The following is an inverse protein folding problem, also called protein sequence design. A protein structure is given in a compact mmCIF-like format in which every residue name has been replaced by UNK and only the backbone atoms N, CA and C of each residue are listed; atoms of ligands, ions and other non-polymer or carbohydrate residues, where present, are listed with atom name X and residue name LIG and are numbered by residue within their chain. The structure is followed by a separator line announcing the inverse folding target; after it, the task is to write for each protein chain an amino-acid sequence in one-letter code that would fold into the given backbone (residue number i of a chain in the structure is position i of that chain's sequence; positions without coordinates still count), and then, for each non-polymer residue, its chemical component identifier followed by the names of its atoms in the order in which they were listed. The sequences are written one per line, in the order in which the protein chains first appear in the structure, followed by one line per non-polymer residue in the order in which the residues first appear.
data_IF_914160874152
#
_entry.id   IF_914160874152
#
_cell.length_a   1.000
_cell.length_b   1.000
_cell.length_c   1.000
_cell.angle_alpha   90.00
_cell.angle_beta   90.00
_cell.angle_gamma   90.00
#
_symmetry.space_group_name_H-M   'P 1'
#
loop_
_entity.id
_entity.type
_entity.pdbx_description
1 polymer ?
#
# COMPACT_ATOMS: atom_id res chain seq x y z
N UNK A 1 -15.26 -41.28 -20.53
CA UNK A 1 -14.85 -40.01 -21.51
C UNK A 1 -13.80 -39.17 -20.09
N UNK A 2 -14.52 -38.46 -19.08
CA UNK A 2 -13.93 -37.75 -18.39
C UNK A 2 -12.28 -38.19 -17.98
N UNK A 3 -12.19 -39.26 -17.34
CA UNK A 3 -11.01 -40.10 -16.98
C UNK A 3 -9.73 -40.02 -17.91
N UNK A 4 -10.01 -40.69 -19.26
CA UNK A 4 -9.17 -40.79 -20.45
C UNK A 4 -8.44 -38.96 -21.40
N UNK A 5 -9.69 -38.25 -20.64
CA UNK A 5 -9.04 -36.60 -20.81
C UNK A 5 -8.22 -36.34 -20.28
N UNK A 6 -8.26 -36.55 -18.53
CA UNK A 6 -7.18 -36.15 -17.68
C UNK A 6 -5.97 -37.14 -18.14
N UNK A 7 -6.07 -38.47 -18.13
CA UNK A 7 -4.37 -38.61 -18.60
C UNK A 7 -4.46 -38.34 -19.50
N UNK A 8 -4.88 -37.78 -20.74
CA UNK A 8 -3.76 -37.17 -22.21
C UNK A 8 -3.31 -36.10 -22.07
N UNK A 9 -4.14 -34.96 -21.08
CA UNK A 9 -3.83 -34.24 -20.64
C UNK A 9 -2.34 -34.10 -19.78
N UNK A 10 -2.21 -34.81 -18.86
CA UNK A 10 -1.44 -34.98 -17.81
C UNK A 10 0.14 -35.37 -18.83
N UNK A 11 -0.50 -36.49 -19.57
CA UNK A 11 1.34 -36.96 -20.38
C UNK A 11 1.19 -36.10 -21.74
N UNK A 12 0.24 -34.83 -21.83
CA UNK A 12 0.64 -34.03 -22.83
C UNK A 12 1.52 -32.58 -22.38
N UNK A 13 1.34 -32.56 -21.17
CA UNK A 13 2.15 -31.48 -20.28
C UNK A 13 2.94 -31.72 -19.67
N UNK A 14 3.31 -33.07 -19.28
CA UNK A 14 5.11 -33.32 -19.08
C UNK A 14 6.09 -33.18 -20.50
N UNK A 15 5.32 -33.79 -21.44
CA UNK A 15 6.21 -33.47 -22.47
C UNK A 15 6.44 -32.08 -23.37
N UNK A 16 5.46 -30.98 -23.42
CA UNK A 16 5.45 -29.81 -23.39
C UNK A 16 6.55 -29.36 -22.55
N UNK A 17 6.07 -28.97 -20.97
CA UNK A 17 7.14 -28.81 -19.77
C UNK A 17 8.06 -29.00 -20.08
N UNK A 18 9.11 -30.05 -20.40
CA UNK A 18 10.03 -29.88 -21.06
C UNK A 18 10.36 -29.99 -21.86
N UNK A 19 9.98 -29.39 -23.25
CA UNK A 19 10.42 -29.51 -24.77
C UNK A 19 10.20 -27.60 -24.25
N UNK A 20 9.37 -26.61 -23.56
CA UNK A 20 9.77 -25.44 -23.10
C UNK A 20 10.42 -25.06 -22.16
N UNK A 21 10.63 -26.03 -21.26
CA UNK A 21 12.11 -25.62 -20.32
C UNK A 21 12.99 -25.76 -20.80
N UNK A 22 13.69 -26.51 -21.54
CA UNK A 22 14.70 -26.87 -22.93
C UNK A 22 14.87 -25.73 -23.70
N UNK A 23 13.68 -25.28 -24.53
CA UNK A 23 13.96 -24.10 -25.19
C UNK A 23 14.28 -23.11 -24.60
N UNK A 24 13.50 -22.75 -23.04
CA UNK A 24 13.66 -21.08 -22.67
C UNK A 24 15.07 -21.49 -21.86
N UNK A 25 15.61 -22.39 -21.46
CA UNK A 25 17.19 -22.79 -21.19
C UNK A 25 18.46 -22.56 -21.75
N UNK A 26 18.26 -23.08 -23.40
CA UNK A 26 18.78 -22.59 -24.34
C UNK A 26 18.79 -21.26 -24.89
N UNK A 27 17.63 -20.88 -24.85
CA UNK A 27 17.46 -19.62 -25.24
C UNK A 27 18.14 -18.43 -24.74
N UNK A 28 18.23 -18.49 -23.10
CA UNK A 28 18.39 -17.79 -22.14
C UNK A 28 20.23 -17.86 -21.57
N UNK A 29 20.76 -19.08 -22.38
CA UNK A 29 22.17 -19.13 -22.32
C UNK A 29 22.61 -19.05 -23.31
N UNK A 30 21.85 -18.63 -24.29
CA UNK A 30 22.66 -17.87 -25.60
C UNK A 30 22.45 -16.21 -25.55
N UNK A 31 21.28 -16.02 -24.62
CA UNK A 31 20.59 -14.56 -24.59
C UNK A 31 21.56 -13.91 -22.85
N UNK A 32 22.20 -13.86 -22.44
CA UNK A 32 22.32 -13.89 -20.91
C UNK A 32 22.18 -12.35 -20.25
N UNK A 33 22.07 -10.96 -21.41
CA UNK A 33 21.47 -10.14 -21.01
C UNK A 33 20.14 -10.25 -20.97
N UNK A 34 19.33 -10.99 -21.57
CA UNK A 34 18.12 -11.04 -21.29
C UNK A 34 17.16 -11.59 -20.17
N UNK A 35 18.08 -12.77 -19.89
CA UNK A 35 18.23 -13.09 -18.82
C UNK A 35 18.28 -12.79 -17.61
N UNK A 36 19.31 -11.86 -17.40
CA UNK A 36 19.60 -10.69 -16.25
C UNK A 36 18.46 -10.20 -16.52
N UNK A 37 18.05 -9.13 -17.35
CA UNK A 37 16.89 -8.56 -17.32
C UNK A 37 15.73 -9.01 -16.52
N UNK A 38 15.09 -10.03 -16.97
CA UNK A 38 13.97 -11.05 -16.65
C UNK A 38 14.15 -11.52 -14.92
N UNK A 39 15.24 -11.72 -14.50
CA UNK A 39 15.82 -11.79 -12.99
C UNK A 39 15.25 -10.55 -12.31
N UNK A 40 15.87 -9.51 -12.77
CA UNK A 40 15.91 -8.64 -12.02
C UNK A 40 14.89 -7.88 -11.95
N UNK A 41 13.71 -8.08 -12.70
CA UNK A 41 12.33 -7.57 -12.97
C UNK A 41 11.97 -8.42 -11.80
N UNK A 42 11.70 -9.70 -11.89
CA UNK A 42 11.29 -10.60 -10.83
C UNK A 42 11.91 -10.60 -9.58
N UNK A 43 12.89 -10.45 -8.96
CA UNK A 43 13.31 -9.84 -7.97
C UNK A 43 12.91 -8.49 -7.60
N UNK A 44 12.72 -7.49 -8.33
CA UNK A 44 12.36 -6.54 -7.76
C UNK A 44 10.38 -6.48 -7.45
N UNK A 45 9.56 -7.50 -8.11
CA UNK A 45 8.70 -7.52 -8.12
C UNK A 45 8.48 -8.33 -6.74
N UNK A 46 9.40 -9.93 -6.77
CA UNK A 46 9.00 -10.26 -5.30
C UNK A 46 9.64 -9.34 -3.76
N UNK A 47 10.79 -8.38 -4.01
CA UNK A 47 10.73 -7.47 -3.29
C UNK A 47 9.74 -6.72 -2.55
N UNK A 48 8.98 -5.86 -3.89
CA UNK A 48 7.92 -5.04 -3.47
C UNK A 48 6.88 -5.94 -3.02
N UNK A 49 6.35 -7.21 -3.31
CA UNK A 49 5.43 -7.85 -2.54
C UNK A 49 5.70 -8.38 -1.39
N UNK A 50 6.97 -8.53 -1.10
CA UNK A 50 7.52 -9.04 0.36
C UNK A 50 7.31 -7.82 1.26
N UNK A 51 7.77 -6.30 0.63
CA UNK A 51 7.84 -4.99 1.63
C UNK A 51 6.28 -4.77 1.97
N UNK A 52 5.53 -4.99 0.93
CA UNK A 52 3.92 -4.57 0.64
C UNK A 52 3.34 -5.26 1.72
N UNK A 53 3.99 -6.38 2.02
CA UNK A 53 3.16 -7.32 3.50
C UNK A 53 3.58 -7.05 4.15
N UNK A 54 4.50 -6.49 4.72
CA UNK A 54 4.95 -6.38 5.91
C UNK A 54 4.33 -5.12 5.65
N UNK A 55 4.58 -3.94 5.30
CA UNK A 55 3.66 -2.70 5.95
C UNK A 55 2.65 -2.64 6.43
N UNK A 56 1.83 -3.83 5.49
CA UNK A 56 0.13 -4.31 5.58
C UNK A 56 0.32 -4.92 7.02
N UNK A 57 0.76 -5.98 7.32
CA UNK A 57 1.14 -6.69 8.75
C UNK A 57 1.36 -5.49 9.85
N UNK A 58 2.28 -4.83 9.64
CA UNK A 58 2.53 -3.68 10.86
C UNK A 58 1.30 -2.71 10.86
N UNK A 59 0.57 -2.42 10.26
CA UNK A 59 -0.46 -1.71 9.56
C UNK A 59 -1.47 -2.58 10.52
N UNK A 60 -1.95 -3.45 10.36
CA UNK A 60 -2.71 -4.58 11.03
C UNK A 60 -2.39 -4.60 12.27
N UNK A 61 -1.12 -5.20 12.75
CA UNK A 61 -0.46 -5.02 14.31
C UNK A 61 -0.77 -3.76 15.31
N UNK A 62 -0.74 -2.54 14.81
CA UNK A 62 -0.90 -1.60 15.01
C UNK A 62 -2.17 -1.55 15.45
N UNK A 63 -3.37 -1.53 14.55
CA UNK A 63 -4.43 -1.33 14.96
C UNK A 63 -5.24 -2.45 15.90
N UNK A 64 -4.67 -3.74 15.98
CA UNK A 64 -5.02 -4.51 16.48
C UNK A 64 -5.04 -5.14 17.68
N UNK A 65 -3.53 -3.99 18.07
CA UNK A 65 -3.57 -3.75 19.37
C UNK A 65 -3.88 -2.88 19.98
N UNK A 66 -4.50 -1.94 19.30
CA UNK A 66 -5.01 -0.45 20.13
C UNK A 66 -6.43 -0.14 19.43
N UNK A 67 -7.45 -0.85 19.56
CA UNK A 67 -8.57 -0.54 18.93
C UNK A 67 -8.73 0.39 18.11
N UNK A 68 -9.34 0.51 16.79
CA UNK A 68 -9.06 1.56 16.02
C UNK A 68 -8.11 2.90 16.22
N UNK A 69 -6.51 2.80 16.89
CA UNK A 69 -6.08 3.78 17.30
C UNK A 69 -5.30 4.46 16.31
N UNK A 70 -5.95 5.74 16.23
CA UNK A 70 -5.33 6.86 14.95
C UNK A 70 -4.07 7.18 15.64
N UNK A 71 -3.36 7.62 14.61
CA UNK A 71 -2.07 8.24 14.96
C UNK A 71 -2.23 9.80 16.34
N UNK A 72 -1.83 9.08 17.54
CA UNK A 72 -1.46 9.78 17.98
C UNK A 72 -1.37 11.38 18.04
N UNK A 73 -1.04 11.69 17.15
CA UNK A 73 -0.86 13.12 16.67
C UNK A 73 -2.04 13.91 15.95
N UNK A 74 -3.00 12.71 15.11
CA UNK A 74 -4.09 13.22 14.97
C UNK A 74 -5.36 13.92 15.68
N UNK A 75 -5.80 15.37 15.42
CA UNK A 75 -6.43 16.04 16.00
C UNK A 75 -8.37 15.88 15.50
N UNK A 76 -8.60 14.69 15.57
CA UNK A 76 -9.96 14.09 14.70
C UNK A 76 -10.90 14.97 15.05
N UNK A 77 -11.69 14.98 13.79
CA UNK A 77 -13.19 15.87 14.04
C UNK A 77 -14.42 14.73 14.72
N UNK A 78 -15.47 15.30 15.56
CA UNK A 78 -16.01 14.90 15.71
C UNK A 78 -17.24 14.03 14.96
N UNK A 79 -17.98 14.65 13.66
CA UNK A 79 -18.67 14.45 12.76
C UNK A 79 -18.01 12.54 12.54
N UNK A 80 -18.97 11.89 12.01
CA UNK A 80 -18.63 10.59 11.49
C UNK A 80 -19.34 10.26 9.86
N UNK A 81 -19.65 11.52 9.02
CA UNK A 81 -19.99 11.67 7.72
C UNK A 81 -19.11 12.28 7.60
N UNK A 82 -18.18 11.24 6.17
CA UNK A 82 -17.03 11.67 5.81
C UNK A 82 -17.24 13.03 4.53
N UNK A 83 -19.08 12.77 3.92
CA UNK A 83 -19.05 14.46 3.22
C UNK A 83 -18.59 15.29 4.05
N UNK A 84 -18.69 15.55 5.38
CA UNK A 84 -18.65 17.16 5.65
C UNK A 84 -17.07 16.94 6.30
N UNK A 85 -16.24 15.75 6.43
CA UNK A 85 -15.40 15.88 6.90
C UNK A 85 -14.00 16.92 6.31
N UNK A 86 -13.20 17.10 6.79
CA UNK A 86 -12.31 17.88 6.16
C UNK A 86 -10.96 17.22 6.77
N UNK A 87 -10.15 17.11 6.53
CA UNK A 87 -8.29 16.89 6.58
C UNK A 87 -7.87 17.66 6.44
N UNK A 88 -6.78 18.41 7.48
CA UNK A 88 -6.14 19.55 7.02
C UNK A 88 -4.39 18.54 7.62
N UNK A 89 -3.34 18.54 6.49
CA UNK A 89 -2.21 18.34 6.77
C UNK A 89 -1.57 19.54 6.64
N UNK A 90 -0.77 19.57 7.85
CA UNK A 90 -0.28 20.51 8.56
C UNK A 90 1.53 20.66 8.47
N UNK A 91 2.27 21.40 7.89
CA UNK A 91 3.77 21.39 8.62
C UNK A 91 4.28 21.72 9.66
N UNK A 92 4.75 20.85 10.41
CA UNK A 92 5.25 20.91 11.71
C UNK A 92 4.18 21.04 12.75
N UNK A 93 4.71 20.60 14.33
CA UNK A 93 3.98 20.48 15.10
C UNK A 93 3.74 21.90 15.69
N UNK A 94 4.42 23.13 15.23
CA UNK A 94 3.95 24.73 16.00
C UNK A 94 2.76 25.06 14.81
N UNK A 95 2.33 24.70 13.75
CA UNK A 95 1.56 25.40 12.59
C UNK A 95 0.37 24.30 13.44
N UNK A 96 0.47 23.04 13.55
CA UNK A 96 -0.32 21.98 14.07
C UNK A 96 -1.26 22.62 15.01
N UNK A 97 -0.04 22.95 16.17
CA UNK A 97 -1.10 23.56 17.10
C UNK A 97 -1.86 24.92 17.08
N UNK A 98 -1.62 25.70 16.53
CA UNK A 98 -1.90 26.95 15.99
C UNK A 98 -3.42 26.23 15.30
N UNK A 99 -3.44 25.75 14.06
CA UNK A 99 -4.39 24.99 13.34
C UNK A 99 -5.35 24.12 14.23
N UNK A 100 -5.28 23.54 15.41
CA UNK A 100 -6.11 22.42 16.48
C UNK A 100 -6.46 24.13 17.08
N UNK A 101 -6.19 24.77 17.58
CA UNK A 101 -7.09 25.75 18.31
C UNK A 101 -8.02 26.97 17.51
N UNK A 102 -7.72 27.16 16.15
CA UNK A 102 -8.78 27.48 15.23
C UNK A 102 -9.36 27.05 14.57
N UNK A 103 -9.42 25.49 14.44
CA UNK A 103 -10.54 24.84 13.71
C UNK A 103 -11.91 24.61 14.01
N UNK A 104 -12.75 24.42 13.26
CA UNK A 104 -14.00 23.76 13.75
C UNK A 104 -13.81 22.56 14.15
N UNK A 105 -13.78 22.49 15.36
CA UNK A 105 -13.67 20.48 15.45
C UNK A 105 -14.18 19.96 15.47
N UNK A 106 -15.90 20.38 14.88
CA UNK A 106 -17.09 19.19 13.99
C UNK A 106 -16.50 18.44 13.28
N UNK A 107 -15.77 19.27 12.06
CA UNK A 107 -16.16 18.58 10.82
C UNK A 107 -14.39 19.24 10.11
N UNK A 108 -13.55 19.52 11.06
CA UNK A 108 -11.74 19.90 10.74
C UNK A 108 -11.25 18.95 11.70
N UNK A 109 -10.34 17.81 10.75
CA UNK A 109 -9.37 17.14 11.24
C UNK A 109 -8.28 17.72 10.95
N UNK A 110 -7.02 17.68 12.32
CA UNK A 110 -5.52 18.36 11.91
C UNK A 110 -4.61 16.73 12.10
N UNK A 111 -3.29 16.59 11.30
CA UNK A 111 -2.79 16.06 11.45
C UNK A 111 -1.89 17.19 10.98
N UNK A 112 -0.35 16.77 12.03
CA UNK A 112 1.25 17.80 11.96
C UNK A 112 1.70 16.86 11.51
N UNK A 113 2.50 16.92 10.26
CA UNK A 113 3.84 16.29 9.86
C UNK A 113 5.07 16.96 10.12
N UNK A 114 5.61 15.70 10.53
CA UNK A 114 6.80 16.20 10.97
C UNK A 114 8.07 16.28 10.07
N UNK A 115 8.72 16.88 9.37
CA UNK A 115 9.83 16.95 8.83
C UNK A 115 9.78 16.60 7.45
N UNK A 116 10.53 16.49 6.65
CA UNK A 116 10.68 16.73 5.19
C UNK A 116 9.80 15.26 4.72
N UNK A 117 8.68 15.03 4.18
CA UNK A 117 7.82 13.80 3.91
C UNK A 117 8.61 13.34 2.65
N UNK A 118 8.81 12.08 2.42
CA UNK A 118 9.87 11.36 1.76
C UNK A 118 8.64 11.56 0.27
N UNK A 119 9.82 11.67 -1.12
CA UNK A 119 9.12 11.86 -2.41
C UNK A 119 8.56 10.24 -2.43
N UNK A 120 7.46 10.05 -2.72
CA UNK A 120 6.90 9.00 -2.99
C UNK A 120 7.09 8.66 -4.50
N UNK A 121 7.10 9.43 -5.51
CA UNK A 121 7.65 8.93 -6.93
C UNK A 121 9.08 8.56 -6.98
N UNK A 122 9.88 9.37 -6.22
CA UNK A 122 11.47 8.33 -6.33
C UNK A 122 11.63 7.16 -4.91
N UNK A 123 10.92 7.65 -4.70
CA UNK A 123 11.41 6.12 -3.24
C UNK A 123 10.60 4.76 -3.59
N UNK A 124 11.55 3.84 -3.43
CA UNK A 124 10.68 2.81 -3.50
C UNK A 124 9.56 2.46 -2.52
N UNK A 125 8.41 1.19 -2.59
CA UNK A 125 7.21 1.51 -1.87
C UNK A 125 7.69 0.80 -0.61
N UNK A 126 9.19 -0.10 -0.23
CA UNK A 126 9.22 -0.75 1.13
C UNK A 126 9.27 0.63 1.57
N UNK A 127 10.38 1.46 1.81
CA UNK A 127 11.09 2.51 2.09
C UNK A 127 9.83 4.09 2.71
N UNK A 128 8.91 4.22 1.20
CA UNK A 128 7.73 4.53 1.66
C UNK A 128 6.84 4.36 2.71
N UNK A 129 6.63 2.89 2.52
CA UNK A 129 5.49 2.66 3.38
C UNK A 129 6.61 2.28 5.14
N UNK A 130 7.96 2.45 5.10
CA UNK A 130 8.43 2.35 6.45
C UNK A 130 8.30 3.32 7.07
N UNK A 131 7.98 4.50 6.32
CA UNK A 131 8.03 6.22 6.36
C UNK A 131 7.10 6.47 7.97
N UNK A 132 7.23 6.61 8.74
CA UNK A 132 6.00 7.09 10.02
C UNK A 132 4.75 8.08 9.53
N UNK A 133 5.24 8.84 8.70
CA UNK A 133 4.46 9.95 8.26
C UNK A 133 3.56 9.32 7.47
N UNK A 134 3.90 8.82 6.03
CA UNK A 134 3.16 8.28 5.52
C UNK A 134 2.08 7.55 6.12
N UNK A 135 2.60 6.37 7.20
CA UNK A 135 1.50 5.58 7.95
C UNK A 135 0.79 6.18 8.84
N UNK A 136 0.91 7.41 8.99
CA UNK A 136 0.50 8.58 9.76
C UNK A 136 -1.12 8.88 9.05
N UNK A 137 -0.71 9.44 8.01
CA UNK A 137 -1.67 9.62 6.84
C UNK A 137 -2.54 8.33 6.26
N UNK A 138 -2.16 7.30 5.76
CA UNK A 138 -2.66 6.15 5.35
C UNK A 138 -3.85 5.80 6.74
N UNK A 139 -3.34 5.99 7.98
CA UNK A 139 -4.10 5.20 8.81
C UNK A 139 -5.07 6.49 9.54
N UNK A 140 -4.75 7.77 9.05
CA UNK A 140 -5.94 9.13 9.34
C UNK A 140 -6.72 8.56 8.38
N UNK A 141 -6.38 7.99 6.84
CA UNK A 141 -7.52 8.46 5.88
C UNK A 141 -8.30 6.60 6.04
N UNK A 142 -7.63 6.30 6.60
CA UNK A 142 -8.75 5.04 7.14
C UNK A 142 -9.04 4.17 5.85
N UNK A 143 -8.36 4.17 4.38
CA UNK A 143 -8.68 3.62 3.32
C UNK A 143 -8.19 2.21 3.15
N UNK A 144 -6.74 2.43 3.43
CA UNK A 144 -5.91 1.00 3.82
C UNK A 144 -5.07 1.49 2.55
N UNK A 145 -4.01 0.42 2.26
CA UNK A 145 -2.86 0.34 1.10
C UNK A 145 -2.80 -0.82 0.35
N UNK A 146 -2.75 -0.37 -0.80
CA UNK A 146 -2.55 -1.62 -1.75
C UNK A 146 -3.45 -2.33 -2.35
N UNK A 147 -4.02 -2.88 -3.11
CA UNK A 147 -4.56 -3.80 -4.19
C UNK A 147 -4.06 -5.03 -4.38
N UNK A 148 -4.30 -6.11 -3.86
CA UNK A 148 -4.09 -7.33 -4.37
C UNK A 148 -5.06 -8.34 -3.79
N UNK A 149 -5.90 -8.72 -5.12
CA UNK A 149 -6.53 -9.89 -5.73
C UNK A 149 -5.89 -10.74 -5.51
N UNK A 150 -5.74 -11.75 -3.77
CA UNK A 150 -5.53 -13.28 -3.75
C UNK A 150 -5.96 -14.12 -4.62
N UNK A 151 -5.18 -15.10 -5.08
CA UNK A 151 -5.70 -16.21 -6.05
C UNK A 151 -7.17 -16.49 -5.97
N UNK A 152 -7.56 -16.37 -4.47
CA UNK A 152 -9.24 -16.99 -4.35
C UNK A 152 -9.92 -15.63 -4.67
N UNK A 153 -9.87 -14.29 -5.32
CA UNK A 153 -10.36 -12.73 -5.40
C UNK A 153 -11.18 -12.42 -4.44
N UNK A 154 -10.58 -12.85 -3.38
CA UNK A 154 -10.93 -11.92 -1.94
C UNK A 154 -9.46 -11.01 -1.49
N UNK A 155 -10.74 -9.36 -1.35
CA UNK A 155 -9.51 -8.72 -1.17
C UNK A 155 -9.32 -8.72 0.81
N UNK A 156 -7.60 -8.64 0.82
CA UNK A 156 -7.64 -8.66 1.85
C UNK A 156 -7.60 -7.61 3.23
N UNK A 157 -7.86 -8.03 4.35
CA UNK A 157 -8.26 -7.03 5.43
C UNK A 157 -6.77 -6.25 5.28
N UNK A 158 -7.36 -4.25 4.82
CA UNK A 158 -5.84 -3.80 4.55
C UNK A 158 -6.01 -3.50 3.02
N UNK A 159 -6.57 -3.93 2.06
CA UNK A 159 -6.40 -3.62 0.59
C UNK A 159 -7.61 -2.02 0.68
N UNK A 160 -6.73 -1.38 -0.32
CA UNK A 160 -7.44 -0.17 -0.82
C UNK A 160 -8.79 -0.17 -0.70
N UNK A 161 -9.66 0.72 -0.04
CA UNK A 161 -11.14 0.98 -0.53
C UNK A 161 -11.37 2.15 0.33
N UNK A 162 -11.95 3.23 -1.35
CA UNK A 162 -12.21 4.25 -1.22
C UNK A 162 -13.72 4.42 0.07
N UNK A 163 -14.25 3.34 0.07
CA UNK A 163 -15.64 3.66 0.57
C UNK A 163 -15.86 3.78 2.58
N UNK A 164 -13.98 3.41 2.42
CA UNK A 164 -13.81 3.78 4.29
C UNK A 164 -13.21 4.78 4.08
N UNK A 165 -13.27 6.10 3.16
CA UNK A 165 -12.06 7.50 3.49
C UNK A 165 -13.52 7.71 4.28
N UNK A 166 -12.44 8.69 5.12
CA UNK A 166 -12.82 9.25 6.39
C UNK A 166 -13.38 10.55 6.41
N UNK A 167 -12.71 11.51 5.18
CA UNK A 167 -13.01 12.71 4.82
C UNK A 167 -12.87 13.05 3.56
N UNK A 168 -13.64 13.77 2.86
CA UNK A 168 -14.47 14.70 2.09
C UNK A 168 -12.83 15.11 1.01
N UNK A 169 -12.38 16.04 1.77
CA UNK A 169 -11.46 16.80 1.70
C UNK A 169 -9.91 17.00 2.43
N UNK A 170 -9.05 16.73 0.91
CA UNK A 170 -7.58 16.94 2.03
C UNK A 170 -7.06 17.87 1.80
N UNK A 171 -6.95 18.78 2.80
CA UNK A 171 -5.91 20.14 2.82
C UNK A 171 -4.97 20.42 2.74
N UNK A 172 -3.83 20.77 2.24
CA UNK A 172 -2.66 20.30 2.42
C UNK A 172 -2.37 21.94 2.55
N UNK A 173 -1.40 22.34 4.09
CA UNK A 173 -0.68 23.92 4.30
C UNK A 173 0.81 23.23 4.98
N UNK A 174 1.30 23.71 3.83
CA UNK A 174 3.14 24.16 3.79
C UNK A 174 3.80 25.26 4.16
N UNK A 175 5.16 25.42 4.15
CA UNK A 175 5.27 26.78 3.90
C UNK A 175 5.75 26.89 2.79
N UNK A 176 5.48 28.53 1.67
CA UNK A 176 5.96 28.37 0.54
C UNK A 176 7.56 28.61 0.57
N UNK A 177 8.14 27.81 0.17
CA UNK A 177 9.57 27.53 -0.09
C UNK A 177 9.65 28.94 -1.85
#
# INVERSE_FOLDING_TARGET
RRQRQMCIRDSIKGVVDKIVYEGILDFLEQNPSIGRKVIEKALLAARSRSAAKKARELIRRKSALGGSSLPGKLADCSNRDPNFCELYLVEGDSAGGSAKQGRDRKIQAILPLRGKVINSEKARIDKLLSNNEVQSIITALGTGFGGSVDEDGEKSAGDFNIEKLRYHKIIIMTDAD
#
